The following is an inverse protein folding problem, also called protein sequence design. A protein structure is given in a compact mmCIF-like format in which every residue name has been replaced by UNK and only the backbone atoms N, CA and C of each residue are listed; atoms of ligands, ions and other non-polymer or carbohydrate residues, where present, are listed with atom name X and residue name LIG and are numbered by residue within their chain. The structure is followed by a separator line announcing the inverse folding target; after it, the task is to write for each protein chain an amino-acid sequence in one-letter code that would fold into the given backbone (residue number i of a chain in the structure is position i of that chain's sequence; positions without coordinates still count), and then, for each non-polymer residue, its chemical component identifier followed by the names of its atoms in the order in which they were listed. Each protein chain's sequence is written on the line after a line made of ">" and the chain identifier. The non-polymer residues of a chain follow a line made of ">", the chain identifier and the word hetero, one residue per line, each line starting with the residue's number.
data_IF_005037335421
#
_entry.id   IF_005037335421
#
_cell.length_a   1.000
_cell.length_b   1.000
_cell.length_c   1.000
_cell.angle_alpha   90.00
_cell.angle_beta   90.00
_cell.angle_gamma   90.00
#
_symmetry.space_group_name_H-M   'P 1'
#
loop_
_entity.id
_entity.type
_entity.pdbx_description
1 polymer ?
#
# COMPACT_ATOMS: atom_id res chain seq x y z
N UNK A 1 46.76 -24.31 1.47
CA UNK A 1 46.20 -25.64 1.52
C UNK A 1 45.12 -25.81 2.49
N UNK A 2 43.98 -26.04 2.80
CA UNK A 2 42.53 -26.39 3.33
C UNK A 2 41.37 -26.30 2.60
N UNK A 3 41.21 -27.65 1.45
CA UNK A 3 40.53 -28.19 1.57
C UNK A 3 38.97 -28.02 1.90
N UNK A 4 38.01 -27.84 1.11
CA UNK A 4 37.04 -28.85 0.31
C UNK A 4 36.40 -29.23 1.51
N UNK A 5 35.04 -28.98 2.01
CA UNK A 5 33.98 -30.24 2.18
C UNK A 5 32.83 -29.81 1.33
N UNK A 6 32.35 -30.55 0.29
CA UNK A 6 31.61 -31.09 -0.29
C UNK A 6 30.81 -32.22 0.33
N UNK A 7 29.30 -31.63 0.86
CA UNK A 7 28.67 -32.10 1.70
C UNK A 7 27.21 -32.19 0.68
N UNK A 8 27.17 -33.37 -0.04
CA UNK A 8 26.31 -34.32 -1.05
C UNK A 8 26.04 -34.86 0.10
N UNK A 9 24.63 -35.04 -0.08
CA UNK A 9 23.21 -35.85 -0.09
C UNK A 9 21.75 -35.06 0.88
N UNK A 10 21.22 -35.26 0.27
CA UNK A 10 20.41 -36.53 -0.09
C UNK A 10 18.90 -36.42 -0.97
N UNK A 11 19.04 -37.40 -1.92
CA UNK A 11 17.98 -38.03 -2.32
C UNK A 11 16.36 -38.52 -1.30
N UNK A 12 15.56 -38.12 -1.73
CA UNK A 12 14.50 -39.09 -1.36
C UNK A 12 12.78 -38.16 -1.95
N UNK A 13 12.29 -38.70 -3.02
CA UNK A 13 11.77 -39.57 -3.40
C UNK A 13 9.81 -39.55 -2.68
N UNK A 14 9.46 -39.16 -4.03
CA UNK A 14 8.18 -39.77 -3.87
C UNK A 14 7.14 -39.39 -2.79
N UNK A 15 6.31 -38.51 -2.90
CA UNK A 15 4.66 -38.75 -2.18
C UNK A 15 3.84 -38.20 -3.17
N UNK A 16 3.09 -38.72 -3.95
CA UNK A 16 2.40 -38.77 -4.92
C UNK A 16 1.15 -39.08 -3.83
N UNK A 17 0.36 -38.08 -3.54
CA UNK A 17 -1.27 -38.66 -3.12
C UNK A 17 -2.19 -37.65 -4.02
N UNK A 18 -2.97 -38.26 -4.71
CA UNK A 18 -4.35 -38.19 -6.04
C UNK A 18 -4.79 -38.29 -4.69
N UNK A 19 -5.98 -36.84 -4.71
CA UNK A 19 -7.45 -37.39 -4.02
C UNK A 19 -7.79 -36.00 -4.85
N UNK A 20 -8.32 -36.35 -5.36
CA UNK A 20 -9.55 -35.45 -5.87
C UNK A 20 -11.32 -36.61 -5.56
N UNK A 21 -11.81 -36.47 -5.68
CA UNK A 21 -13.14 -35.49 -5.62
C UNK A 21 -14.02 -35.51 -4.73
N UNK A 22 -14.81 -34.75 -5.14
CA UNK A 22 -16.22 -34.77 -4.72
C UNK A 22 -16.90 -33.90 -3.82
N UNK A 23 -17.98 -33.25 -4.44
CA UNK A 23 -19.14 -33.18 -4.76
C UNK A 23 -19.29 -31.43 -4.49
N UNK A 24 -20.44 -30.83 -5.55
CA UNK A 24 -21.90 -30.70 -5.88
C UNK A 24 -23.04 -30.79 -4.48
N UNK A 25 -23.58 -29.94 -4.58
CA UNK A 25 -24.66 -29.21 -4.12
C UNK A 25 -24.75 -27.68 -4.02
N UNK A 26 -25.72 -27.32 -5.39
CA UNK A 26 -26.70 -27.03 -5.49
C UNK A 26 -27.42 -25.72 -4.80
N UNK A 27 -27.97 -25.37 -5.86
CA UNK A 27 -28.21 -24.08 -4.75
C UNK A 27 -30.02 -23.88 -4.40
N UNK A 28 -30.13 -23.44 -3.53
CA UNK A 28 -31.53 -23.07 -2.99
C UNK A 28 -32.05 -21.21 -3.17
N UNK A 29 -32.72 -21.61 -4.29
CA UNK A 29 -33.65 -20.79 -4.65
C UNK A 29 -34.54 -20.78 -3.27
N UNK A 30 -35.38 -19.97 -3.31
CA UNK A 30 -36.47 -19.95 -2.45
C UNK A 30 -36.77 -17.99 -2.38
N UNK A 31 -36.99 -17.47 -3.03
CA UNK A 31 -38.79 -17.11 -3.30
C UNK A 31 -39.36 -16.26 -1.80
N UNK A 32 -39.50 -15.42 -2.67
CA UNK A 32 -40.19 -14.34 -2.72
C UNK A 32 -41.17 -13.65 -1.29
N UNK A 33 -41.56 -12.63 -1.73
CA UNK A 33 -42.72 -11.95 -1.12
C UNK A 33 -43.03 -11.60 0.24
N UNK A 34 -43.21 -10.30 0.83
CA UNK A 34 -44.29 -9.49 0.69
C UNK A 34 -44.03 -8.02 1.02
N UNK A 35 -45.08 -7.38 0.12
CA UNK A 35 -45.86 -6.16 0.49
C UNK A 35 -45.99 -5.83 1.97
N UNK A 36 -45.93 -4.39 2.25
CA UNK A 36 -46.67 -3.71 2.64
C UNK A 36 -46.46 -2.33 2.69
N UNK A 37 -46.65 -0.89 2.01
CA UNK A 37 -47.74 -0.21 2.60
C UNK A 37 -47.83 0.37 3.20
N UNK A 38 -47.50 2.24 3.96
CA UNK A 38 -47.95 2.56 4.46
C UNK A 38 -47.21 3.21 5.55
N UNK A 39 -47.42 4.19 5.93
CA UNK A 39 -47.55 5.47 6.35
C UNK A 39 -46.70 6.80 5.99
N UNK A 40 -47.24 7.75 5.55
CA UNK A 40 -47.31 9.16 5.77
C UNK A 40 -47.36 9.48 7.46
N UNK A 41 -45.94 10.35 7.85
CA UNK A 41 -46.27 11.18 9.00
C UNK A 41 -45.59 12.57 8.43
N UNK A 42 -45.75 13.43 8.28
CA UNK A 42 -45.71 14.44 7.82
C UNK A 42 -44.93 14.93 9.41
N UNK A 43 -43.89 15.51 9.88
CA UNK A 43 -43.90 16.48 11.15
C UNK A 43 -42.85 17.35 10.78
N UNK A 44 -43.19 18.56 10.10
CA UNK A 44 -42.66 19.90 10.44
C UNK A 44 -42.13 20.33 11.79
N UNK A 45 -41.04 20.25 11.78
CA UNK A 45 -40.51 20.92 13.37
C UNK A 45 -39.21 21.46 13.12
N UNK A 46 -39.31 23.25 12.36
CA UNK A 46 -38.52 24.04 11.80
C UNK A 46 -37.41 24.21 13.53
N UNK A 47 -35.68 24.41 12.69
CA UNK A 47 -35.21 25.41 13.66
C UNK A 47 -34.01 24.38 14.12
N UNK A 48 -32.58 24.88 13.62
CA UNK A 48 -31.79 25.23 14.13
C UNK A 48 -30.03 24.92 13.67
N UNK A 49 -29.86 26.04 12.83
CA UNK A 49 -28.59 26.65 12.86
C UNK A 49 -27.32 25.67 13.55
N UNK A 50 -26.52 25.39 12.89
CA UNK A 50 -25.27 25.28 12.95
C UNK A 50 -24.36 23.61 12.30
N UNK A 51 -25.02 23.58 11.01
CA UNK A 51 -24.24 22.55 10.30
C UNK A 51 -23.24 23.68 9.55
N UNK A 52 -22.19 23.50 10.34
CA UNK A 52 -20.92 24.12 9.87
C UNK A 52 -20.02 22.89 9.20
N UNK A 53 -20.02 23.39 7.88
CA UNK A 53 -19.55 22.56 7.35
C UNK A 53 -17.85 22.22 7.19
N UNK A 54 -17.56 21.01 7.92
CA UNK A 54 -16.68 20.63 8.46
C UNK A 54 -16.29 19.45 7.15
N UNK A 55 -16.99 20.05 5.77
CA UNK A 55 -16.78 19.61 4.86
C UNK A 55 -15.30 20.30 3.94
N UNK A 56 -14.65 21.13 4.96
CA UNK A 56 -13.13 20.91 4.60
C UNK A 56 -12.55 19.50 4.26
N UNK A 57 -12.61 19.47 3.22
CA UNK A 57 -11.67 18.74 2.05
C UNK A 57 -10.06 19.56 2.36
N UNK A 58 -9.92 18.97 3.47
CA UNK A 58 -8.28 19.20 3.50
C UNK A 58 -7.53 18.14 2.97
N UNK A 59 -8.02 18.19 1.60
CA UNK A 59 -7.11 17.32 0.47
C UNK A 59 -5.84 17.67 0.71
N UNK A 60 -4.90 16.76 1.54
CA UNK A 60 -3.45 17.54 2.02
C UNK A 60 -2.50 17.34 0.69
N UNK A 61 -2.10 18.22 0.32
CA UNK A 61 -1.37 18.32 -1.15
C UNK A 61 -0.70 16.76 -1.49
N UNK A 62 -1.42 16.53 -2.75
CA UNK A 62 -0.49 15.41 -2.92
C UNK A 62 0.87 15.69 -3.83
N UNK A 63 1.65 15.14 -3.40
CA UNK A 63 2.95 15.08 -4.06
C UNK A 63 2.98 15.35 -4.69
N UNK A 64 3.05 16.16 -5.71
CA UNK A 64 4.10 16.54 -6.91
C UNK A 64 5.04 15.11 -7.26
N UNK A 65 4.77 14.45 -8.94
CA UNK A 65 5.50 13.40 -9.23
C UNK A 65 6.89 14.57 -9.68
N UNK A 66 7.82 14.12 -9.37
CA UNK A 66 9.18 14.53 -9.85
C UNK A 66 9.75 13.58 -10.20
N UNK A 67 11.25 14.03 -10.73
CA UNK A 67 12.26 13.38 -11.70
C UNK A 67 13.05 12.77 -10.85
N UNK A 68 14.00 11.71 -10.64
CA UNK A 68 15.15 10.99 -10.12
C UNK A 68 16.27 11.57 -10.51
N UNK A 69 16.94 12.24 -9.56
CA UNK A 69 18.38 12.72 -9.73
C UNK A 69 19.39 11.51 -9.73
N UNK A 70 20.37 11.29 -11.11
CA UNK A 70 21.12 10.46 -10.99
C UNK A 70 22.33 10.64 -9.88
N UNK A 71 22.54 9.77 -9.39
CA UNK A 71 23.85 9.68 -8.22
C UNK A 71 23.23 10.38 -6.74
N UNK A 72 21.67 10.33 -7.12
CA UNK A 72 21.01 10.75 -5.31
C UNK A 72 20.76 8.90 -4.82
N UNK A 73 20.50 8.60 -3.73
CA UNK A 73 19.63 7.53 -3.06
C UNK A 73 18.56 7.78 -2.26
N UNK A 74 17.33 7.25 -2.93
CA UNK A 74 16.53 7.28 -2.21
C UNK A 74 16.28 5.94 -1.46
N UNK A 75 14.98 6.25 -0.29
CA UNK A 75 14.60 5.42 0.90
C UNK A 75 13.01 5.37 0.54
N UNK A 76 13.22 4.15 -0.68
CA UNK A 76 11.96 3.56 -1.16
C UNK A 76 10.68 2.84 -0.22
N UNK A 77 9.77 3.02 -0.28
CA UNK A 77 9.01 2.67 0.44
C UNK A 77 7.76 2.00 -0.29
N UNK A 78 7.60 1.96 -1.31
CA UNK A 78 6.59 1.42 -2.41
C UNK A 78 6.83 1.30 -4.16
N UNK A 79 6.19 1.02 -4.87
CA UNK A 79 6.66 0.95 -6.49
C UNK A 79 5.36 0.07 -7.04
N UNK A 80 4.92 1.43 -7.58
CA UNK A 80 3.28 1.19 -8.04
C UNK A 80 3.27 1.15 -9.72
N UNK A 81 2.39 0.15 -10.11
CA UNK A 81 2.15 0.55 -11.49
C UNK A 81 1.73 1.72 -12.32
N UNK A 82 0.61 2.41 -11.45
CA UNK A 82 -0.19 3.57 -11.95
C UNK A 82 -0.11 5.10 -10.76
N UNK A 83 -0.05 5.85 -11.08
CA UNK A 83 0.44 7.26 -10.56
C UNK A 83 -0.73 7.15 -9.53
N UNK A 84 -2.00 7.09 -9.69
CA UNK A 84 -3.22 6.79 -8.62
C UNK A 84 -3.01 6.16 -7.50
N UNK A 85 -2.11 4.90 -8.17
CA UNK A 85 -2.20 3.83 -6.65
C UNK A 85 -1.02 4.12 -6.25
N UNK A 86 0.27 5.30 -6.66
CA UNK A 86 0.53 5.84 -5.61
C UNK A 86 -0.02 6.98 -5.05
N UNK A 87 -0.30 7.97 -5.46
CA UNK A 87 -0.75 9.08 -4.85
C UNK A 87 -1.65 8.32 -3.51
N UNK A 88 -2.69 7.25 -3.82
CA UNK A 88 -3.92 6.52 -3.01
C UNK A 88 -2.80 6.00 -1.87
N UNK A 89 -2.06 5.21 -2.08
CA UNK A 89 -1.12 4.73 -0.92
C UNK A 89 -0.22 5.72 0.09
N UNK A 90 -0.12 7.16 -0.60
CA UNK A 90 0.57 7.90 -0.23
C UNK A 90 -0.28 8.58 0.97
N UNK A 91 -1.97 9.40 0.41
CA UNK A 91 -2.85 9.53 0.86
C UNK A 91 -3.35 8.37 2.33
N UNK A 92 -2.99 7.19 2.45
CA UNK A 92 -3.10 6.36 3.20
C UNK A 92 -2.31 6.13 4.16
N UNK A 93 -1.48 6.03 3.69
CA UNK A 93 0.16 6.40 4.35
C UNK A 93 0.40 7.75 5.50
N UNK A 94 -0.54 8.86 4.97
CA UNK A 94 -0.19 10.34 5.70
C UNK A 94 -1.27 9.81 6.52
N UNK A 95 -2.75 9.38 6.62
CA UNK A 95 -2.98 8.97 8.11
C UNK A 95 -2.32 8.60 8.95
N UNK A 96 -1.81 7.51 8.79
CA UNK A 96 -0.86 6.80 9.77
C UNK A 96 0.38 7.47 10.00
N UNK A 97 1.40 8.21 9.20
CA UNK A 97 3.08 8.77 9.55
C UNK A 97 2.80 9.89 8.79
N UNK A 98 2.13 10.53 9.75
CA UNK A 98 1.68 12.36 9.13
C UNK A 98 3.42 13.17 9.32
N UNK A 99 4.25 12.65 10.22
CA UNK A 99 5.71 13.68 10.07
C UNK A 99 6.29 12.77 8.87
N UNK A 100 5.95 12.10 8.20
CA UNK A 100 6.77 11.44 7.12
C UNK A 100 6.66 11.99 5.63
N UNK A 101 7.55 12.80 4.98
CA UNK A 101 7.46 13.46 3.95
C UNK A 101 7.62 12.59 2.38
N UNK A 102 6.58 11.98 2.15
CA UNK A 102 6.05 10.55 0.85
C UNK A 102 6.35 11.79 -0.24
N UNK A 103 7.29 11.39 -1.42
CA UNK A 103 7.63 11.75 -2.98
C UNK A 103 7.09 10.78 -3.35
N UNK A 104 6.57 11.12 -5.09
CA UNK A 104 6.42 10.67 -5.76
C UNK A 104 7.48 10.82 -6.93
N UNK A 105 7.89 9.85 -7.66
CA UNK A 105 9.23 9.86 -8.78
C UNK A 105 8.35 8.91 -9.99
N UNK A 106 8.96 9.39 -10.81
CA UNK A 106 8.31 8.36 -12.40
C UNK A 106 9.79 7.39 -12.33
N UNK A 107 9.95 6.09 -12.09
CA UNK A 107 10.75 5.20 -12.25
C UNK A 107 10.22 4.32 -13.65
N UNK A 108 11.08 4.79 -14.88
CA UNK A 108 10.55 3.90 -16.09
C UNK A 108 9.19 3.80 -16.80
N UNK A 109 8.49 2.55 -16.36
CA UNK A 109 6.88 2.30 -16.40
C UNK A 109 6.23 2.47 -15.04
N UNK A 110 6.65 3.17 -14.15
CA UNK A 110 6.22 2.36 -12.42
C UNK A 110 6.28 4.04 -11.98
N UNK A 111 5.64 3.90 -10.63
CA UNK A 111 5.89 5.35 -10.01
C UNK A 111 6.16 4.92 -8.35
N UNK A 112 7.45 5.19 -7.88
CA UNK A 112 8.25 4.68 -6.73
C UNK A 112 7.82 6.31 -5.98
N UNK A 113 7.66 5.68 -4.89
CA UNK A 113 7.10 6.46 -3.61
C UNK A 113 8.53 6.62 -2.63
N UNK A 114 8.99 7.58 -2.24
CA UNK A 114 10.48 7.92 -1.34
C UNK A 114 9.94 8.39 -0.24
N UNK A 115 10.58 7.98 0.78
CA UNK A 115 9.97 8.92 2.74
C UNK A 115 11.33 9.60 2.65
N UNK A 116 12.48 9.19 2.19
CA UNK A 116 13.65 9.81 2.48
C UNK A 116 14.76 10.30 1.11
N UNK A 117 15.37 11.27 1.18
CA UNK A 117 16.16 11.20 -0.16
C UNK A 117 17.57 12.23 0.01
N UNK A 118 18.62 11.66 -0.28
CA UNK A 118 19.91 12.33 0.17
C UNK A 118 21.07 11.66 -0.92
N UNK A 119 22.17 12.82 -0.99
CA UNK A 119 23.30 12.20 -2.12
C UNK A 119 24.19 10.91 -1.52
N UNK A 120 23.96 10.98 0.18
CA UNK A 120 24.67 10.13 1.43
C UNK A 120 23.99 8.75 1.41
N UNK A 121 24.39 8.00 0.66
CA UNK A 121 23.68 6.04 1.22
C UNK A 121 24.09 6.18 2.52
N UNK A 122 24.83 6.66 3.43
CA UNK A 122 25.05 6.33 4.39
C UNK A 122 23.56 7.70 5.56
N UNK A 123 23.34 7.98 5.06
CA UNK A 123 22.13 9.02 5.52
C UNK A 123 21.05 7.93 5.29
N UNK A 124 20.80 8.11 4.13
CA UNK A 124 19.73 6.90 3.94
C UNK A 124 19.91 5.59 4.18
N UNK A 125 20.77 4.78 5.14
CA UNK A 125 20.91 3.69 5.94
C UNK A 125 20.31 4.37 7.01
N UNK A 126 20.94 5.12 7.53
CA UNK A 126 20.58 5.92 9.39
C UNK A 126 19.38 5.82 9.47
N UNK A 127 18.99 6.98 8.41
CA UNK A 127 16.91 7.02 8.01
C UNK A 127 16.39 5.85 8.22
N UNK A 128 16.74 4.62 7.77
CA UNK A 128 16.12 3.54 7.78
C UNK A 128 16.13 2.55 9.02
N UNK A 129 17.68 3.12 9.74
CA UNK A 129 17.71 2.09 11.55
C UNK A 129 17.05 2.74 12.42
N UNK A 130 16.98 4.32 12.07
CA UNK A 130 15.90 5.13 12.71
C UNK A 130 14.59 5.14 12.35
N UNK A 131 14.16 4.67 11.46
CA UNK A 131 13.00 4.71 11.03
C UNK A 131 12.02 4.13 11.64
N UNK A 132 10.66 4.61 11.87
CA UNK A 132 9.79 4.23 12.96
C UNK A 132 8.88 2.63 12.48
N UNK A 133 8.36 1.74 13.63
CA UNK A 133 7.44 1.02 13.04
C UNK A 133 6.58 1.19 11.85
N UNK A 134 6.12 1.96 11.45
CA UNK A 134 5.67 2.32 10.14
C UNK A 134 6.52 1.81 8.83
N UNK A 135 7.93 2.13 9.24
CA UNK A 135 8.41 1.98 7.79
C UNK A 135 9.67 0.78 7.54
N UNK A 136 9.23 -0.33 8.29
CA UNK A 136 10.07 -1.25 8.21
C UNK A 136 10.69 -2.06 6.83
N UNK A 137 9.59 -1.95 6.05
CA UNK A 137 10.11 -2.69 4.73
C UNK A 137 10.24 -1.95 3.52
N UNK A 138 10.88 -0.30 4.25
CA UNK A 138 11.78 0.68 2.84
C UNK A 138 13.48 -0.25 2.52
N UNK A 139 13.49 0.63 1.54
CA UNK A 139 14.84 -0.22 0.88
C UNK A 139 15.22 0.95 0.17
N UNK A 140 16.80 1.00 0.34
CA UNK A 140 17.96 2.21 -0.45
C UNK A 140 17.72 1.21 -2.05
N UNK A 141 17.62 2.66 -3.20
CA UNK A 141 17.37 2.83 -4.51
C UNK A 141 18.40 3.86 -4.51
N UNK A 142 19.89 3.71 -5.21
CA UNK A 142 20.43 4.85 -6.12
C UNK A 142 20.15 4.44 -7.55
N UNK A 143 19.79 5.65 -8.03
CA UNK A 143 20.12 5.98 -9.28
C UNK A 143 21.35 5.63 -9.74
N UNK A 144 21.35 4.90 -10.69
CA UNK A 144 22.86 4.98 -11.69
C UNK A 144 22.88 6.08 -12.34
N UNK A 145 24.16 6.70 -12.54
CA UNK A 145 24.37 7.73 -13.78
C UNK A 145 24.27 7.85 -15.13
#
# INVERSE_FOLDING_TARGET
>A
QRQMCISDRGDAESGAIDSEPVAESRPVETSQDDEAAGVETLSEGATGAGRADLDADYEAPVPEVARMIPGRTYVVWGVYSTEENARRAVAEARARLSDTNFRIYFFGKKWMVSVFESDSAAECRDFMRNAGAGLKEVWPYTKKR
#
